data_IF_827360771285
#
_entry.id   IF_827360771285
#
_cell.length_a   1.000
_cell.length_b   1.000
_cell.length_c   1.000
_cell.angle_alpha   90.00
_cell.angle_beta   90.00
_cell.angle_gamma   90.00
#
_symmetry.space_group_name_H-M   'P 1'
#
loop_
_entity.id
_entity.type
_entity.pdbx_description
1 polymer ?
#
# COMPACT_ATOMS: atom_id res chain seq x y z
N UNK A 1 14.59 3.94 -7.15
CA UNK A 1 13.76 3.45 -6.34
C UNK A 1 13.44 4.43 -4.95
N UNK A 2 12.03 5.49 -5.18
CA UNK A 2 11.72 5.67 -4.31
C UNK A 2 11.03 5.25 -2.78
N UNK A 3 11.36 5.26 -1.93
CA UNK A 3 11.22 4.42 -0.71
C UNK A 3 10.18 5.34 0.56
N UNK A 4 9.19 5.01 0.72
CA UNK A 4 8.34 6.07 1.70
C UNK A 4 7.75 4.60 2.80
N UNK A 5 8.55 4.94 3.97
CA UNK A 5 7.94 4.64 5.31
C UNK A 5 6.59 5.15 6.11
N UNK A 6 6.11 3.90 6.07
CA UNK A 6 4.72 4.39 6.96
C UNK A 6 4.55 3.46 8.34
N UNK A 7 4.89 4.10 9.35
CA UNK A 7 4.30 3.98 10.66
C UNK A 7 2.92 3.41 11.43
N UNK A 8 2.82 2.15 11.31
CA UNK A 8 1.45 1.39 11.50
C UNK A 8 0.89 1.53 13.51
N UNK A 9 2.32 1.43 14.07
CA UNK A 9 1.57 1.61 15.90
C UNK A 9 0.58 2.08 16.62
N UNK A 10 -0.14 2.72 15.38
CA UNK A 10 -1.26 3.83 16.19
C UNK A 10 -2.39 3.45 15.53
N UNK A 11 -2.11 2.71 14.46
CA UNK A 11 -3.56 1.74 13.63
C UNK A 11 -4.15 1.45 13.96
N UNK A 12 -5.64 1.59 14.23
CA UNK A 12 -7.02 0.57 14.66
C UNK A 12 -7.36 -0.25 13.18
N UNK A 13 -7.41 0.33 12.53
CA UNK A 13 -8.46 -0.24 11.27
C UNK A 13 -7.91 0.05 9.78
N UNK A 14 -8.40 -0.78 9.00
CA UNK A 14 -7.94 -1.15 7.57
C UNK A 14 -7.85 0.86 6.79
N UNK A 15 -8.72 1.42 7.20
CA UNK A 15 -8.97 2.95 7.03
C UNK A 15 -7.72 3.53 7.13
N UNK A 16 -6.80 3.67 8.73
CA UNK A 16 -5.66 4.28 9.05
C UNK A 16 -4.63 3.88 7.62
N UNK A 17 -4.49 2.68 6.97
CA UNK A 17 -3.52 1.83 5.97
C UNK A 17 -3.63 3.17 4.81
N UNK A 18 -4.93 3.56 4.41
CA UNK A 18 -5.39 4.26 3.06
C UNK A 18 -4.94 5.23 3.34
N UNK A 19 -5.14 5.94 4.62
CA UNK A 19 -4.89 7.65 5.27
C UNK A 19 -3.70 7.56 5.26
N UNK A 20 -2.50 6.72 5.43
CA UNK A 20 -1.17 6.68 5.54
C UNK A 20 -0.86 6.52 3.87
N UNK A 21 -1.21 5.88 3.21
CA UNK A 21 -0.56 5.30 1.93
C UNK A 21 -1.14 5.99 1.17
N UNK A 22 -2.15 6.35 0.62
CA UNK A 22 -2.95 7.41 -0.53
C UNK A 22 -2.25 8.71 -0.94
N UNK A 23 -1.80 9.69 0.48
CA UNK A 23 -1.38 10.85 0.47
C UNK A 23 0.66 10.63 0.21
N UNK A 24 1.11 9.64 0.37
CA UNK A 24 2.31 9.33 -0.18
C UNK A 24 2.50 9.14 -1.43
N UNK A 25 1.49 8.02 -1.73
CA UNK A 25 1.70 7.89 -3.79
C UNK A 25 1.14 9.26 -4.26
N UNK A 26 0.32 10.13 -3.52
CA UNK A 26 -0.50 11.75 -4.25
C UNK A 26 -1.41 10.93 -5.12
N UNK A 27 -2.08 10.12 -4.27
CA UNK A 27 -3.78 9.59 -4.85
C UNK A 27 -4.41 10.95 -4.58
N UNK A 28 -5.75 10.69 -5.39
CA UNK A 28 -6.71 12.06 -5.58
C UNK A 28 -7.67 11.79 -3.92
N UNK A 29 -8.41 12.42 -4.14
CA UNK A 29 -9.50 12.57 -2.78
C UNK A 29 -10.46 11.83 -2.66
N UNK A 30 -10.84 11.11 -4.12
CA UNK A 30 -11.98 10.28 -4.45
C UNK A 30 -11.35 8.94 -4.70
N UNK A 31 -10.03 8.66 -4.18
CA UNK A 31 -9.73 7.11 -4.19
C UNK A 31 -10.45 6.34 -3.56
N UNK A 32 -11.05 4.99 -3.67
CA UNK A 32 -11.21 4.17 -2.87
C UNK A 32 -10.52 3.84 -1.92
N UNK A 33 -10.80 3.05 -0.60
CA UNK A 33 -10.57 3.02 0.44
C UNK A 33 -10.55 0.99 0.19
N UNK A 34 -10.09 0.85 -0.57
CA UNK A 34 -10.15 -0.94 -0.63
C UNK A 34 -8.98 -1.43 -1.48
N UNK A 35 -9.01 -2.61 -2.24
CA UNK A 35 -7.55 -3.30 -2.77
C UNK A 35 -7.79 -3.48 -4.17
N UNK A 36 -8.66 -3.37 -4.85
CA UNK A 36 -9.15 -3.29 -6.17
C UNK A 36 -8.48 -1.50 -6.52
N UNK A 37 -9.03 -0.84 -5.95
CA UNK A 37 -8.91 0.50 -6.27
C UNK A 37 -7.38 0.83 -5.94
N UNK A 38 -6.61 0.04 -5.01
CA UNK A 38 -5.19 0.61 -5.09
C UNK A 38 -4.60 -0.16 -6.00
N UNK A 39 -5.17 -1.73 -6.28
CA UNK A 39 -4.02 -2.23 -7.42
C UNK A 39 -3.91 -1.50 -9.03
N UNK A 40 -5.73 -1.01 -9.43
CA UNK A 40 -5.88 -0.53 -10.24
C UNK A 40 -4.89 1.17 -10.51
N UNK A 41 -4.79 1.72 -9.36
CA UNK A 41 -3.88 2.98 -8.85
C UNK A 41 -2.41 2.78 -9.34
N UNK A 42 -2.13 1.78 -9.19
CA UNK A 42 -0.78 0.89 -8.98
C UNK A 42 -0.79 0.69 -10.10
N UNK A 43 -0.93 0.04 -10.63
CA UNK A 43 -0.71 -1.13 -11.82
C UNK A 43 -1.14 -0.90 -13.04
N UNK A 44 -2.36 -0.25 -12.96
CA UNK A 44 -2.80 0.40 -14.34
C UNK A 44 -2.38 1.84 -14.42
N UNK A 45 -1.99 2.49 -13.53
CA UNK A 45 -1.35 3.89 -13.58
C UNK A 45 -2.53 4.92 -13.59
N UNK A 46 -1.88 6.10 -13.75
CA UNK A 46 -2.31 7.00 -14.43
C UNK A 46 -3.41 7.90 -13.24
N UNK A 47 -3.28 7.74 -11.67
CA UNK A 47 -4.08 7.60 -11.04
C UNK A 47 -3.55 8.33 -10.09
N UNK A 48 -2.87 7.59 -9.48
CA UNK A 48 -1.36 8.07 -9.27
C UNK A 48 -0.67 9.04 -9.28
N UNK A 49 0.43 10.17 -8.12
CA UNK A 49 1.65 11.09 -8.74
C UNK A 49 2.66 10.46 -8.83
N UNK A 50 2.38 9.57 -8.21
CA UNK A 50 3.94 8.65 -7.99
C UNK A 50 3.69 7.51 -8.49
N UNK A 51 4.12 7.06 -9.80
CA UNK A 51 4.40 5.74 -10.69
C UNK A 51 5.48 5.05 -10.00
N UNK A 52 5.45 3.55 -9.83
CA UNK A 52 6.57 2.75 -10.09
C UNK A 52 8.21 3.14 -10.89
N UNK A 53 9.15 3.04 -10.66
CA UNK A 53 9.26 2.46 -9.41
C UNK A 53 9.73 2.71 -8.33
N UNK A 54 8.87 2.52 -7.11
CA UNK A 54 8.63 2.70 -5.53
C UNK A 54 8.47 1.48 -4.06
N UNK A 55 9.05 1.75 -3.20
CA UNK A 55 8.99 0.68 -2.25
C UNK A 55 8.32 1.34 -1.01
N UNK A 56 7.15 0.54 -0.41
CA UNK A 56 6.43 1.20 1.32
C UNK A 56 7.14 0.45 1.77
N UNK A 57 6.87 0.21 2.71
CA UNK A 57 8.01 -0.23 4.09
C UNK A 57 6.57 -0.15 5.44
N UNK A 58 6.18 -0.63 6.05
CA UNK A 58 5.09 -0.78 7.10
C UNK A 58 6.03 -1.12 8.03
N UNK A 59 6.43 -0.54 9.13
CA UNK A 59 6.91 -0.49 10.33
C UNK A 59 5.67 -0.57 11.56
N UNK A 60 6.09 -1.87 12.38
CA UNK A 60 5.19 -1.76 13.65
C UNK A 60 4.27 -2.39 13.50
N UNK A 61 3.76 -3.34 12.21
CA UNK A 61 2.51 -4.22 12.34
C UNK A 61 2.25 -4.89 13.12
N UNK A 62 2.99 -5.72 14.17
CA UNK A 62 3.32 -6.53 15.06
C UNK A 62 2.42 -7.07 16.14
N UNK A 63 1.79 -5.71 16.57
CA UNK A 63 0.86 -5.40 17.68
C UNK A 63 -0.66 -4.88 16.92
N UNK A 64 -0.54 -4.91 15.39
CA UNK A 64 -1.94 -4.31 14.97
C UNK A 64 -2.79 -5.40 14.93
N UNK A 65 -4.58 -5.11 15.06
CA UNK A 65 -5.51 -5.75 15.06
C UNK A 65 -5.72 -7.19 13.86
N UNK A 66 -5.86 -8.16 14.31
CA UNK A 66 -6.30 -9.43 12.52
C UNK A 66 -6.80 -8.67 12.14
N UNK A 67 -7.88 -7.90 12.14
CA UNK A 67 -8.27 -7.49 10.51
C UNK A 67 -7.24 -6.47 10.06
N UNK A 68 -6.56 -5.89 10.68
CA UNK A 68 -5.68 -5.02 9.64
C UNK A 68 -4.41 -5.82 9.42
N UNK A 69 -3.33 -6.66 10.36
CA UNK A 69 -2.86 -7.57 9.58
C UNK A 69 -3.28 -8.23 8.46
N UNK A 70 -4.35 -9.03 8.35
CA UNK A 70 -4.93 -9.20 7.13
C UNK A 70 -5.00 -8.65 6.15
N UNK A 71 -5.61 -7.04 6.34
CA UNK A 71 -5.35 -6.43 5.22
C UNK A 71 -3.89 -5.89 4.73
N UNK A 72 -3.04 -6.07 5.32
CA UNK A 72 -1.33 -5.54 4.90
C UNK A 72 -1.00 -6.74 4.10
N UNK A 73 -1.42 -7.79 4.94
CA UNK A 73 -1.04 -9.23 4.44
C UNK A 73 -1.62 -9.44 2.67
N UNK A 74 -2.40 -8.94 2.59
CA UNK A 74 -3.49 -8.97 1.34
C UNK A 74 -3.19 -8.25 0.38
N UNK A 75 -2.35 -6.68 1.26
CA UNK A 75 -2.01 -5.68 -0.23
C UNK A 75 -0.70 -6.33 -0.25
N UNK A 76 -0.12 -6.87 -0.13
CA UNK A 76 1.71 -7.49 0.22
C UNK A 76 1.70 -8.42 -0.88
N UNK A 77 0.41 -9.67 -0.90
CA UNK A 77 -0.10 -10.05 -1.80
C UNK A 77 -0.20 -9.86 -2.95
N UNK A 78 -0.96 -8.67 -3.01
CA UNK A 78 -1.49 -7.94 -4.10
C UNK A 78 -0.29 -7.37 -4.73
N UNK A 79 0.52 -6.71 -4.14
CA UNK A 79 1.49 -5.95 -4.43
C UNK A 79 2.87 -7.03 -5.46
N UNK A 80 2.28 -8.31 -4.88
CA UNK A 80 3.64 -9.05 -5.48
C UNK A 80 3.05 -9.49 -6.63
N UNK A 81 1.90 -9.84 -6.29
CA UNK A 81 1.64 -10.80 -8.26
C UNK A 81 1.19 -9.16 -9.29
N UNK A 82 0.88 -8.32 -8.84
CA UNK A 82 0.88 -7.36 -9.46
C UNK A 82 1.94 -6.77 -10.42
N UNK A 83 3.32 -7.12 -9.25
CA UNK A 83 4.37 -6.79 -10.68
C UNK A 83 4.74 -8.06 -11.20
N UNK A 84 4.05 -9.25 -10.93
CA UNK A 84 3.97 -10.61 -11.77
C UNK A 84 3.72 -10.08 -12.84
N UNK A 85 2.33 -9.73 -13.20
CA UNK A 85 1.85 -9.08 -14.08
C UNK A 85 1.93 -8.12 -14.78
N UNK A 86 1.98 -6.48 -14.61
CA UNK A 86 2.32 -5.82 -14.96
C UNK A 86 4.17 -5.40 -15.30
N UNK A 87 4.95 -6.03 -14.66
CA UNK A 87 6.35 -6.00 -14.85
C UNK A 87 6.71 -4.48 -13.93
N UNK A 88 5.83 -3.69 -13.35
CA UNK A 88 6.02 -2.80 -12.81
C UNK A 88 6.92 -3.26 -11.36
N UNK A 89 7.79 -1.89 -10.95
CA UNK A 89 8.52 -2.21 -10.15
C UNK A 89 8.08 -1.54 -8.31
N UNK A 90 7.25 -2.55 -7.98
CA UNK A 90 6.17 -1.94 -7.08
C UNK A 90 6.11 -2.64 -6.12
N UNK A 91 6.71 -2.42 -4.72
CA UNK A 91 6.77 -3.36 -3.55
C UNK A 91 6.01 -2.93 -1.67
N UNK A 92 5.85 -3.91 -1.02
CA UNK A 92 5.29 -3.49 -0.31
C UNK A 92 5.93 -4.78 1.09
N UNK A 93 7.05 -3.91 1.68
CA UNK A 93 7.64 -5.10 2.65
C UNK A 93 6.87 -4.93 4.12
N UNK A 94 6.10 -5.25 4.79
CA UNK A 94 6.06 -5.60 6.87
C UNK A 94 7.74 -5.69 7.17
N UNK A 95 7.93 -4.66 8.25
CA UNK A 95 8.78 -4.91 8.93
C UNK A 95 8.20 -5.04 10.23
N UNK A 96 9.07 -5.49 11.51
CA UNK A 96 8.39 -5.88 12.61
C UNK A 96 8.56 -4.52 13.94
#
# INVERSE_FOLDING_TARGET
MIEFELHAAAWKSSDDFYQALLPVLGAPDWHGHNLDALEDSIFAGEINKVDPPFRIVVYGASNLPVSLKATLLKTAQMFKEGRRVSGADAYLELRP
#
